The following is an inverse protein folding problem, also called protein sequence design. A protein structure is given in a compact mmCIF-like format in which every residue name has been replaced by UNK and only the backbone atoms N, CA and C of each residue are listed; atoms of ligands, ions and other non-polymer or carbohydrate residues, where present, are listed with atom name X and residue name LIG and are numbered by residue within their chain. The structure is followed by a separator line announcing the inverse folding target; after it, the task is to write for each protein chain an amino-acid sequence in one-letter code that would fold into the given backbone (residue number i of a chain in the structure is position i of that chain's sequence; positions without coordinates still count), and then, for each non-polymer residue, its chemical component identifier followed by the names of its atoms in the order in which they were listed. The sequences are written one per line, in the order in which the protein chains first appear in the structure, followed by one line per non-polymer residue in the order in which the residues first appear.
data_IF_945212403981
#
_entry.id   IF_945212403981
#
_cell.length_a   1.000
_cell.length_b   1.000
_cell.length_c   1.000
_cell.angle_alpha   90.00
_cell.angle_beta   90.00
_cell.angle_gamma   90.00
#
_symmetry.space_group_name_H-M   'P 1'
#
loop_
_entity.id
_entity.type
_entity.pdbx_description
1 polymer ?
#
# COMPACT_ATOMS: atom_id res chain seq x y z
N UNK A 1 20.83 4.42 21.87
CA UNK A 1 19.60 3.24 21.38
C UNK A 1 18.42 3.36 20.81
N UNK A 2 18.30 3.20 19.97
CA UNK A 2 17.23 3.27 18.67
C UNK A 2 15.79 2.62 19.52
N UNK A 3 15.29 3.02 20.12
CA UNK A 3 13.54 2.62 21.05
C UNK A 3 12.93 1.72 20.09
N UNK A 4 12.96 0.88 19.78
CA UNK A 4 12.00 -0.55 19.07
C UNK A 4 10.45 0.48 19.36
N UNK A 5 10.26 1.09 18.08
CA UNK A 5 8.32 1.52 17.79
C UNK A 5 7.83 0.02 18.29
N UNK A 6 7.42 -0.29 19.61
CA UNK A 6 5.97 -0.99 19.80
C UNK A 6 4.91 -0.46 18.07
N UNK A 7 4.85 -1.78 17.73
CA UNK A 7 3.73 -1.92 16.83
C UNK A 7 2.56 -2.23 16.91
N UNK A 8 1.48 -2.01 17.12
CA UNK A 8 -0.27 -1.86 17.92
C UNK A 8 -0.87 -2.32 16.52
N UNK A 9 -1.85 -3.41 16.11
CA UNK A 9 -3.00 -3.40 15.30
C UNK A 9 -3.57 -2.32 15.07
N UNK A 10 -4.69 -2.32 13.93
CA UNK A 10 -5.66 -1.52 13.83
C UNK A 10 -7.01 -1.69 14.39
N UNK A 11 -6.87 -2.72 15.16
CA UNK A 11 -7.84 -3.49 15.71
C UNK A 11 -7.94 -2.69 17.45
N UNK A 12 -6.81 -2.93 18.11
CA UNK A 12 -6.14 -2.48 18.85
C UNK A 12 -6.54 -1.06 19.33
N UNK A 13 -5.78 0.02 18.05
CA UNK A 13 -5.84 1.15 18.26
C UNK A 13 -7.54 1.68 18.22
N UNK A 14 -8.19 0.98 17.68
CA UNK A 14 -9.62 1.76 17.68
C UNK A 14 -10.60 1.21 18.96
N UNK A 15 -10.18 0.34 19.62
CA UNK A 15 -10.96 0.21 20.80
C UNK A 15 -10.25 0.84 21.60
N UNK A 16 -9.24 0.79 21.89
CA UNK A 16 -8.22 2.14 22.84
C UNK A 16 -9.19 3.67 23.03
N UNK A 17 -9.24 4.11 21.48
CA UNK A 17 -9.87 5.24 21.01
C UNK A 17 -11.05 5.15 21.15
N UNK A 18 -11.78 4.30 21.13
CA UNK A 18 -13.55 4.19 21.27
C UNK A 18 -13.89 4.14 22.84
N UNK A 19 -12.69 3.24 23.86
CA UNK A 19 -12.61 3.26 25.01
C UNK A 19 -12.52 5.02 26.05
N UNK A 20 -11.79 5.38 25.02
CA UNK A 20 -11.32 6.76 25.35
C UNK A 20 -12.47 7.79 25.27
N UNK A 21 -12.85 7.89 23.55
CA UNK A 21 -14.29 8.42 23.65
C UNK A 21 -15.37 8.75 24.44
N UNK A 22 -16.26 6.87 24.49
CA UNK A 22 -17.40 6.40 25.51
C UNK A 22 -16.93 7.36 26.30
N UNK A 23 -16.20 7.63 27.18
CA UNK A 23 -15.74 7.89 28.59
C UNK A 23 -15.53 6.84 29.11
N UNK A 24 -15.76 5.61 29.16
CA UNK A 24 -15.83 4.52 29.92
C UNK A 24 -14.59 4.35 31.06
N UNK A 25 -13.86 4.56 30.23
CA UNK A 25 -12.46 4.79 31.01
C UNK A 25 -11.81 6.19 30.76
N UNK A 26 -10.74 6.74 31.57
CA UNK A 26 -10.39 7.58 31.61
C UNK A 26 -9.14 7.40 30.70
N UNK A 27 -8.61 8.65 30.31
CA UNK A 27 -6.72 8.32 29.66
C UNK A 27 -6.31 7.66 30.54
N UNK A 28 -5.93 8.55 31.50
CA UNK A 28 -5.16 7.50 32.81
C UNK A 28 -5.25 6.40 33.09
N UNK A 29 -6.29 5.82 33.26
CA UNK A 29 -6.68 4.09 33.30
C UNK A 29 -6.05 3.55 32.12
N UNK A 30 -6.58 3.70 30.64
CA UNK A 30 -6.23 2.94 29.66
C UNK A 30 -5.24 3.21 29.51
N UNK A 31 -4.11 4.57 29.65
CA UNK A 31 -2.58 4.17 29.84
C UNK A 31 -1.55 3.11 30.43
N UNK A 32 -2.67 3.13 31.86
CA UNK A 32 -2.17 1.88 33.14
C UNK A 32 -1.81 0.49 32.35
N UNK A 33 -3.80 0.77 31.92
CA UNK A 33 -4.09 -1.00 31.61
C UNK A 33 -3.22 -1.85 30.46
N UNK A 34 -3.12 -0.89 29.48
CA UNK A 34 -2.32 -1.42 28.30
C UNK A 34 -0.62 -0.68 27.81
N UNK A 35 -0.21 -0.18 28.77
CA UNK A 35 0.78 0.53 29.45
C UNK A 35 1.36 1.53 28.13
N UNK A 36 0.38 2.26 27.32
CA UNK A 36 0.20 3.43 26.76
C UNK A 36 0.94 5.05 27.15
N UNK A 37 1.62 5.49 26.19
CA UNK A 37 1.84 7.00 27.15
C UNK A 37 0.58 7.85 26.58
N UNK A 38 0.31 8.89 27.50
CA UNK A 38 -0.54 9.57 27.34
C UNK A 38 -0.70 10.39 26.02
N UNK A 39 0.50 10.22 25.28
CA UNK A 39 0.55 11.00 24.30
C UNK A 39 0.79 10.36 23.02
N UNK A 40 0.91 8.97 22.92
CA UNK A 40 -0.20 8.37 22.11
C UNK A 40 -1.37 8.05 21.73
N UNK A 41 -1.97 7.87 23.15
CA UNK A 41 -3.78 8.11 22.54
C UNK A 41 -4.36 9.55 22.38
N UNK A 42 -3.53 10.71 23.06
CA UNK A 42 -3.84 11.74 22.33
C UNK A 42 -3.83 11.68 21.17
N UNK A 43 -3.20 11.51 20.38
CA UNK A 43 -2.51 11.04 19.12
C UNK A 43 -3.59 10.24 18.48
N UNK A 44 -3.94 9.09 19.19
CA UNK A 44 -4.86 8.33 18.10
C UNK A 44 -6.30 9.04 18.08
N UNK A 45 -6.69 9.30 19.62
CA UNK A 45 -8.02 9.86 19.47
C UNK A 45 -8.19 11.47 18.33
N UNK A 46 -7.15 12.21 18.71
CA UNK A 46 -7.02 13.08 17.27
C UNK A 46 -7.15 12.83 15.84
N UNK A 47 -6.55 11.76 15.43
CA UNK A 47 -6.70 11.18 14.28
C UNK A 47 -7.94 10.23 14.22
N UNK A 48 -8.75 9.77 15.01
CA UNK A 48 -10.06 9.21 15.06
C UNK A 48 -10.86 10.23 14.76
N UNK A 49 -10.65 11.62 15.72
CA UNK A 49 -12.10 12.73 15.30
C UNK A 49 -11.96 13.17 14.17
N UNK A 50 -11.02 13.31 13.42
CA UNK A 50 -10.71 13.74 11.80
C UNK A 50 -11.13 12.96 10.82
N UNK A 51 -11.08 11.46 11.27
CA UNK A 51 -11.39 10.71 10.61
C UNK A 51 -11.63 9.59 10.91
N UNK A 52 -12.92 9.05 11.57
CA UNK A 52 -13.08 7.65 11.93
C UNK A 52 -13.12 6.28 11.10
N UNK A 53 -13.19 6.74 10.29
CA UNK A 53 -13.93 5.31 8.95
C UNK A 53 -12.48 5.32 8.10
N UNK A 54 -11.99 6.14 8.03
CA UNK A 54 -9.72 5.84 7.62
C UNK A 54 -9.09 6.06 8.76
N UNK A 55 -9.68 5.87 10.11
CA UNK A 55 -8.74 6.41 11.14
C UNK A 55 -7.51 5.13 10.94
N UNK A 56 -5.96 5.10 11.26
CA UNK A 56 -5.26 4.32 11.17
C UNK A 56 -4.96 2.75 9.94
N UNK A 57 -5.53 3.21 8.99
CA UNK A 57 -5.55 2.20 7.74
C UNK A 57 -4.45 2.96 6.65
N UNK A 58 -3.75 4.79 7.03
CA UNK A 58 -3.24 4.78 6.18
C UNK A 58 -1.37 4.45 6.61
N UNK A 59 -1.33 3.41 7.64
CA UNK A 59 -0.06 2.55 7.40
C UNK A 59 0.51 1.57 6.86
N UNK A 60 -1.50 0.65 6.73
CA UNK A 60 -1.18 -0.24 6.22
C UNK A 60 -1.56 -0.06 4.70
N UNK A 61 -2.19 0.66 4.15
CA UNK A 61 -2.78 1.38 2.67
C UNK A 61 -1.09 1.85 2.30
N UNK A 62 -0.67 2.54 2.97
CA UNK A 62 0.71 2.89 2.25
C UNK A 62 1.58 1.95 1.50
N UNK A 63 1.82 0.68 2.96
CA UNK A 63 2.06 -0.48 2.24
C UNK A 63 2.19 -0.96 1.46
N UNK A 64 0.63 -1.15 1.19
CA UNK A 64 -0.08 -1.72 0.38
C UNK A 64 0.07 -1.24 -1.43
N UNK A 65 -0.28 -0.09 -0.83
CA UNK A 65 0.16 0.97 -2.39
C UNK A 65 1.09 0.87 -2.45
N UNK A 66 2.25 0.48 -1.96
CA UNK A 66 3.76 0.70 -2.32
C UNK A 66 3.76 -0.42 -3.30
N UNK A 67 3.49 -1.66 -2.62
CA UNK A 67 3.60 -3.01 -3.59
C UNK A 67 2.69 -3.12 -4.73
N UNK A 68 1.77 -2.14 -4.82
CA UNK A 68 0.72 -2.07 -5.88
C UNK A 68 1.31 -1.73 -6.90
N UNK A 69 2.08 -0.39 -6.79
CA UNK A 69 3.08 0.81 -7.27
C UNK A 69 4.34 -0.22 -7.82
N UNK A 70 4.57 -0.75 -6.97
CA UNK A 70 5.81 -1.38 -7.44
C UNK A 70 5.63 -2.91 -8.73
N UNK A 71 4.07 -3.82 -8.60
CA UNK A 71 3.75 -4.55 -9.09
C UNK A 71 3.51 -3.81 -10.71
N UNK A 72 2.77 -2.86 -10.54
CA UNK A 72 2.26 -1.97 -11.83
C UNK A 72 3.50 -1.38 -12.51
N UNK A 73 4.89 -0.82 -12.19
CA UNK A 73 5.70 -0.83 -13.17
C UNK A 73 6.23 -2.04 -13.84
N UNK A 74 6.40 -2.85 -12.84
CA UNK A 74 6.60 -4.20 -13.53
C UNK A 74 6.01 -4.95 -14.42
N UNK A 75 4.85 -4.80 -14.30
CA UNK A 75 3.78 -5.29 -15.69
C UNK A 75 3.76 -4.21 -16.76
N UNK A 76 4.15 -3.27 -16.68
CA UNK A 76 4.22 -1.85 -17.71
C UNK A 76 5.97 -2.26 -18.15
N UNK A 77 6.89 -2.75 -17.67
CA UNK A 77 8.02 -2.97 -18.24
C UNK A 77 7.73 -4.77 -19.00
N UNK A 78 6.99 -5.38 -18.26
CA UNK A 78 7.03 -6.40 -19.45
C UNK A 78 5.75 -6.45 -19.87
N UNK A 79 5.00 -5.22 -20.50
CA UNK A 79 3.80 -5.27 -21.53
C UNK A 79 4.81 -4.37 -22.73
N UNK A 80 6.38 -3.61 -22.41
CA UNK A 80 6.79 -3.14 -23.03
C UNK A 80 7.55 -3.97 -23.71
N UNK A 81 8.41 -5.31 -23.03
CA UNK A 81 9.00 -6.12 -24.00
C UNK A 81 8.43 -6.80 -25.10
N UNK A 82 7.09 -7.07 -24.51
CA UNK A 82 6.15 -8.31 -25.29
C UNK A 82 5.60 -7.02 -26.45
N UNK A 83 5.36 -6.07 -26.30
CA UNK A 83 5.07 -5.02 -27.46
C UNK A 83 6.54 -5.38 -28.66
N UNK A 84 7.83 -4.88 -28.04
CA UNK A 84 8.82 -4.71 -28.89
C UNK A 84 9.03 -6.19 -29.26
N UNK A 85 8.74 -7.31 -29.13
CA UNK A 85 8.58 -8.34 -29.62
C UNK A 85 7.65 -8.92 -30.32
N UNK A 86 6.40 -8.24 -30.44
CA UNK A 86 5.36 -8.60 -31.34
C UNK A 86 5.95 -7.68 -32.73
N UNK A 87 6.55 -6.04 -32.38
CA UNK A 87 6.75 -5.58 -33.33
C UNK A 87 8.00 -6.32 -34.48
N UNK A 88 8.75 -6.65 -33.72
CA UNK A 88 10.13 -6.94 -34.29
C UNK A 88 9.89 -8.57 -35.06
N UNK A 89 8.67 -9.32 -34.32
CA UNK A 89 7.99 -10.02 -35.23
C UNK A 89 7.16 -10.18 -36.13
N UNK A 90 6.26 -9.08 -36.70
CA UNK A 90 5.57 -8.47 -37.25
C UNK A 90 6.18 -7.76 -38.80
N UNK A 91 7.51 -6.90 -38.08
CA UNK A 91 8.90 -6.32 -39.36
C UNK A 91 9.39 -7.68 -39.83
N UNK A 92 10.08 -9.00 -38.87
CA UNK A 92 10.73 -10.14 -39.82
C UNK A 92 9.13 -10.60 -40.58
N UNK A 93 8.00 -11.19 -40.39
CA UNK A 93 6.88 -11.27 -41.09
C UNK A 93 6.75 -10.67 -42.24
N UNK A 94 6.53 -9.60 -42.65
CA UNK A 94 6.72 -8.61 -43.61
C UNK A 94 7.55 -8.29 -44.30
N UNK A 95 8.93 -8.22 -43.97
CA UNK A 95 10.27 -9.03 -44.79
C UNK A 95 10.11 -10.13 -45.60
N UNK A 96 9.67 -11.32 -45.01
CA UNK A 96 10.04 -12.68 -45.44
C UNK A 96 8.42 -12.15 -46.18
N UNK A 97 7.48 -12.02 -46.33
CA UNK A 97 6.47 -12.14 -47.25
C UNK A 97 7.00 -11.26 -48.52
N UNK A 98 8.07 -9.74 -48.35
CA UNK A 98 8.06 -9.03 -49.58
C UNK A 98 9.22 -10.36 -50.04
N UNK A 99 10.41 -10.86 -49.77
CA UNK A 99 11.43 -11.64 -50.40
C UNK A 99 10.46 -12.54 -51.36
N UNK A 100 9.50 -13.60 -50.63
CA UNK A 100 8.95 -14.31 -51.03
C UNK A 100 8.50 -14.08 -52.92
N UNK A 101 8.05 -13.10 -53.16
CA UNK A 101 7.53 -12.37 -54.30
C UNK A 101 8.82 -11.66 -55.12
N UNK A 102 9.93 -11.59 -54.47
CA UNK A 102 11.24 -11.66 -55.33
C UNK A 102 11.74 -12.76 -56.11
N UNK A 103 10.93 -14.03 -55.74
CA UNK A 103 11.65 -15.17 -56.52
C UNK A 103 11.32 -15.69 -57.48
N UNK A 104 9.97 -14.99 -57.67
CA UNK A 104 9.22 -16.00 -59.26
C UNK A 104 9.37 -14.92 -59.94
N UNK A 105 10.44 -14.62 -61.05
CA UNK A 105 11.10 -14.40 -62.30
C UNK A 105 12.25 -14.96 -62.52
#
# INVERSE_FOLDING_TARGET
MSATKRKFSREFKLQVVQEAESGVKTRSQITREYELSEGIVAKWVAIYRVNPVTAFMGKFMSTEEEKLKAKIKELEWALGRKTMEVETLKQTLEGLSVKKGGFMK
#
